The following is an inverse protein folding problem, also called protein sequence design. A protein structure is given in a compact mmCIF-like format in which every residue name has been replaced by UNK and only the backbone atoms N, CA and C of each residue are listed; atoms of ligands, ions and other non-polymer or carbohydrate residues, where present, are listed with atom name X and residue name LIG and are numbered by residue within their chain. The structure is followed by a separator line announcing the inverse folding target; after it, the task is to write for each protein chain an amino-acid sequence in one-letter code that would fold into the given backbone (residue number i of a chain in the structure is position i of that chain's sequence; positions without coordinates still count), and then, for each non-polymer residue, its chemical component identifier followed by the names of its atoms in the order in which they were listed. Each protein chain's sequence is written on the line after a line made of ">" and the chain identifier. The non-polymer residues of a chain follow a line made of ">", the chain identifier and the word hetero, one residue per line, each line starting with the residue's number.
data_IF_932266585100
#
_entry.id   IF_932266585100
#
_cell.length_a   1.000
_cell.length_b   1.000
_cell.length_c   1.000
_cell.angle_alpha   90.00
_cell.angle_beta   90.00
_cell.angle_gamma   90.00
#
_symmetry.space_group_name_H-M   'P 1'
#
loop_
_entity.id
_entity.type
_entity.pdbx_description
1 polymer ?
#
# COMPACT_ATOMS: atom_id res chain seq x y z
N UNK A 1 39.27 19.29 -34.65
CA UNK A 1 39.13 19.83 -33.45
C UNK A 1 37.72 19.86 -32.91
N UNK A 2 37.31 18.85 -32.65
CA UNK A 2 35.86 18.30 -32.11
C UNK A 2 35.31 19.39 -30.95
N UNK A 3 34.01 20.08 -31.07
CA UNK A 3 32.91 19.91 -30.07
C UNK A 3 32.44 19.09 -29.02
N UNK A 4 32.14 19.02 -28.24
CA UNK A 4 31.55 17.85 -26.93
C UNK A 4 29.76 17.41 -27.28
N UNK A 5 29.79 16.18 -27.15
CA UNK A 5 28.70 15.61 -26.77
C UNK A 5 28.30 15.72 -25.26
N UNK A 6 27.46 16.57 -24.48
CA UNK A 6 26.85 15.77 -22.93
C UNK A 6 26.29 14.98 -23.19
N UNK A 7 26.51 13.46 -21.94
CA UNK A 7 26.24 12.69 -22.24
C UNK A 7 25.51 12.78 -21.09
N UNK A 8 24.03 12.56 -21.08
CA UNK A 8 23.31 12.20 -20.46
C UNK A 8 23.25 10.90 -19.25
N UNK A 9 24.02 11.48 -17.86
CA UNK A 9 24.17 10.04 -16.91
C UNK A 9 22.68 9.87 -16.77
N UNK A 10 22.08 8.63 -16.85
CA UNK A 10 21.27 7.82 -16.27
C UNK A 10 21.18 7.45 -15.09
N UNK A 11 21.05 7.58 -14.04
CA UNK A 11 21.38 6.85 -12.90
C UNK A 11 20.14 6.10 -12.38
N UNK A 12 20.99 4.86 -13.47
CA UNK A 12 20.47 3.35 -12.95
C UNK A 12 20.42 2.78 -11.13
N UNK A 13 19.67 3.66 -10.35
CA UNK A 13 19.28 2.97 -8.84
C UNK A 13 18.96 1.06 -9.46
N UNK A 14 20.12 0.80 -8.89
CA UNK A 14 19.91 -0.97 -8.83
C UNK A 14 19.23 -1.27 -7.48
N UNK A 15 17.93 -1.04 -7.69
CA UNK A 15 16.71 -1.46 -6.51
C UNK A 15 16.62 -3.11 -7.24
N UNK A 16 16.36 -4.20 -6.37
CA UNK A 16 15.81 -4.96 -6.57
C UNK A 16 15.38 -5.96 -5.65
N UNK A 17 13.94 -6.45 -5.97
CA UNK A 17 12.87 -7.46 -5.32
C UNK A 17 13.43 -8.34 -4.80
N UNK A 18 13.14 -8.83 -3.51
CA UNK A 18 13.56 -10.68 -3.51
C UNK A 18 12.28 -10.72 -3.00
N UNK A 19 11.80 -11.87 -3.13
CA UNK A 19 10.49 -13.02 -2.99
C UNK A 19 10.59 -13.40 -1.39
N UNK A 20 9.71 -13.03 -0.42
CA UNK A 20 9.88 -13.84 0.39
C UNK A 20 9.32 -15.44 0.40
N UNK A 21 10.22 -16.19 0.65
CA UNK A 21 9.24 -17.48 1.23
C UNK A 21 8.02 -17.77 1.88
N UNK A 22 7.29 -19.01 1.44
CA UNK A 22 5.76 -19.18 1.90
C UNK A 22 6.00 -18.81 3.83
N UNK A 23 6.89 -19.41 4.30
CA UNK A 23 7.10 -19.22 6.23
C UNK A 23 7.16 -17.26 6.46
N UNK A 24 7.28 -16.59 5.28
CA UNK A 24 7.63 -15.25 5.88
C UNK A 24 6.55 -14.56 6.19
N UNK A 25 5.32 -15.15 6.00
CA UNK A 25 3.86 -14.16 6.06
C UNK A 25 3.63 -14.70 7.75
N UNK A 26 3.99 -15.78 7.90
CA UNK A 26 4.13 -15.70 9.91
C UNK A 26 4.59 -14.03 10.53
N UNK A 27 5.81 -13.53 9.72
CA UNK A 27 6.23 -12.44 10.29
C UNK A 27 5.33 -11.19 10.46
N UNK A 28 4.62 -10.99 9.38
CA UNK A 28 3.74 -10.45 9.29
C UNK A 28 2.41 -10.41 9.81
N UNK A 29 2.21 -11.14 10.53
CA UNK A 29 0.92 -11.75 10.89
C UNK A 29 0.91 -10.79 13.00
N UNK A 30 2.27 -10.76 13.03
CA UNK A 30 2.94 -10.56 14.90
C UNK A 30 2.94 -8.84 14.67
N UNK A 31 2.39 -8.41 15.84
CA UNK A 31 2.73 -7.11 16.16
C UNK A 31 4.33 -6.89 16.81
N UNK A 32 5.10 -6.56 15.91
CA UNK A 32 6.60 -5.93 16.18
C UNK A 32 6.27 -4.52 17.88
N UNK A 33 6.56 -5.48 18.53
CA UNK A 33 7.23 -4.01 19.81
C UNK A 33 8.46 -3.92 19.91
N UNK A 34 8.78 -2.38 19.45
CA UNK A 34 10.44 -1.74 20.46
C UNK A 34 10.16 -0.66 20.73
N UNK A 35 10.21 0.08 21.57
CA UNK A 35 9.97 1.67 21.61
C UNK A 35 10.86 3.03 21.25
N UNK A 36 9.66 3.48 21.19
CA UNK A 36 9.00 5.26 20.92
C UNK A 36 8.12 5.33 19.66
N UNK A 37 7.22 5.46 20.23
CA UNK A 37 5.65 5.66 19.39
C UNK A 37 5.77 4.79 18.42
N UNK A 38 5.90 3.37 19.01
CA UNK A 38 5.79 1.94 18.03
C UNK A 38 4.53 2.28 17.14
N UNK A 39 4.64 2.11 16.08
CA UNK A 39 3.55 1.61 14.97
C UNK A 39 3.81 0.44 14.67
N UNK A 40 3.02 -0.13 15.26
CA UNK A 40 2.46 -1.83 15.05
C UNK A 40 2.01 -1.95 13.52
N UNK A 41 2.27 -2.05 12.48
CA UNK A 41 1.48 -2.32 11.36
C UNK A 41 1.33 -4.29 11.63
N UNK A 42 0.06 -4.00 10.65
CA UNK A 42 -0.35 -6.20 10.50
C UNK A 42 -1.21 -5.64 8.94
N UNK A 43 -1.23 -7.18 7.95
CA UNK A 43 -2.18 -7.31 7.37
C UNK A 43 -3.17 -7.64 7.91
N UNK A 44 -4.33 -7.13 7.52
CA UNK A 44 -5.36 -8.00 7.88
C UNK A 44 -5.95 -8.62 6.83
N UNK A 45 -5.51 -8.35 5.80
CA UNK A 45 -6.16 -9.40 4.17
C UNK A 45 -4.71 -9.08 3.53
N UNK A 46 -4.54 -10.21 2.82
CA UNK A 46 -3.19 -9.99 1.75
C UNK A 46 -4.36 -9.68 0.13
N UNK A 47 -4.00 -9.29 -0.29
CA UNK A 47 -4.71 -9.53 -1.77
C UNK A 47 -4.62 -9.94 -2.95
N UNK A 48 -5.13 -10.30 -3.78
CA UNK A 48 -4.85 -11.33 -4.93
C UNK A 48 -5.23 -10.90 -6.63
N UNK A 49 -5.08 -11.20 -7.49
CA UNK A 49 -5.60 -11.13 -8.67
C UNK A 49 -5.27 -12.44 -9.17
N UNK A 50 -6.42 -13.43 -9.45
CA UNK A 50 -6.30 -14.58 -9.65
C UNK A 50 -6.96 -14.58 -11.50
N UNK A 51 -5.86 -14.98 -12.75
CA UNK A 51 -6.88 -15.25 -13.47
C UNK A 51 -7.95 -16.27 -13.69
N UNK A 52 -9.03 -16.19 -14.54
CA UNK A 52 -9.87 -17.63 -14.70
C UNK A 52 -9.64 -17.99 -16.28
N UNK A 53 -10.25 -19.35 -16.52
CA UNK A 53 -10.98 -19.49 -17.41
C UNK A 53 -11.22 -19.54 -18.25
N UNK A 54 -11.88 -18.58 -18.11
CA UNK A 54 -13.03 -17.47 -19.07
C UNK A 54 -12.44 -16.49 -19.80
N UNK A 55 -11.20 -16.14 -19.05
CA UNK A 55 -10.77 -14.69 -19.64
C UNK A 55 -10.79 -13.71 -18.62
N UNK A 56 -11.52 -14.04 -17.24
CA UNK A 56 -11.87 -12.92 -16.58
C UNK A 56 -10.67 -12.88 -15.25
N UNK A 57 -11.06 -12.20 -14.54
CA UNK A 57 -9.57 -11.94 -13.44
C UNK A 57 -11.04 -12.31 -12.33
N UNK A 58 -10.43 -12.89 -10.96
CA UNK A 58 -10.85 -12.49 -9.45
C UNK A 58 -9.81 -12.15 -8.65
N UNK A 59 -10.36 -11.03 -8.23
CA UNK A 59 -9.62 -9.53 -7.57
C UNK A 59 -9.81 -9.32 -6.07
N UNK A 60 -9.28 -9.04 -5.06
CA UNK A 60 -9.34 -8.35 -4.21
C UNK A 60 -8.17 -7.13 -3.70
N UNK A 61 -8.44 -6.70 -3.09
CA UNK A 61 -7.41 -5.57 -2.61
C UNK A 61 -6.53 -5.87 -1.36
N UNK A 62 -6.05 -5.58 -1.02
CA UNK A 62 -4.90 -5.96 0.70
C UNK A 62 -5.40 -4.60 1.32
N UNK A 63 -5.55 -5.41 2.73
CA UNK A 63 -6.32 -4.62 3.72
C UNK A 63 -5.16 -4.16 4.78
N UNK A 64 -4.86 -3.00 4.87
CA UNK A 64 -3.86 -2.90 5.74
C UNK A 64 -4.22 -1.82 7.44
N UNK A 65 -3.83 -2.31 8.40
CA UNK A 65 -4.20 -1.89 9.54
C UNK A 65 -2.60 -1.30 10.56
N UNK A 66 -2.53 0.06 10.79
CA UNK A 66 -1.57 0.43 10.98
C UNK A 66 -2.30 0.96 12.86
N UNK A 67 -1.56 0.66 13.28
CA UNK A 67 -1.89 0.95 14.99
C UNK A 67 -0.82 1.72 15.67
N UNK A 68 -1.25 3.29 16.34
CA UNK A 68 -0.20 3.56 16.91
C UNK A 68 -0.71 4.76 17.77
N UNK A 69 -0.47 5.88 18.19
CA UNK A 69 -1.14 7.25 18.77
C UNK A 69 -2.90 6.98 18.02
N UNK A 70 -2.53 6.61 16.70
CA UNK A 70 -4.06 6.97 15.78
C UNK A 70 -4.11 5.28 15.28
N UNK A 71 -4.87 5.03 14.96
CA UNK A 71 -5.73 3.67 14.26
C UNK A 71 -5.92 4.06 12.71
N UNK A 72 -5.17 3.50 11.77
CA UNK A 72 -5.46 3.77 10.03
C UNK A 72 -5.76 2.55 9.37
N UNK A 73 -6.42 2.35 8.89
CA UNK A 73 -6.92 1.82 8.21
C UNK A 73 -6.59 2.11 6.50
N UNK A 74 -6.15 1.17 5.98
CA UNK A 74 -5.70 1.17 4.49
C UNK A 74 -5.91 0.34 3.36
N UNK A 75 -6.80 1.11 2.68
CA UNK A 75 -8.13 0.24 1.86
C UNK A 75 -8.99 -0.46 2.67
N UNK A 76 -9.92 -0.73 1.72
CA UNK A 76 -11.09 -1.87 2.81
C UNK A 76 -11.97 -3.03 2.13
N UNK A 77 -10.96 -3.30 1.21
CA UNK A 77 -11.10 -4.74 -0.06
C UNK A 77 -12.26 -4.07 -0.54
N UNK A 78 -13.23 -5.04 -1.26
CA UNK A 78 -14.34 -5.49 -1.97
C UNK A 78 -15.79 -5.31 -1.16
N UNK A 79 -16.61 -4.61 -1.69
CA UNK A 79 -18.15 -4.97 -1.19
C UNK A 79 -18.70 -6.48 -0.70
N UNK A 80 -18.01 -7.19 -1.07
CA UNK A 80 -18.20 -8.87 -0.78
C UNK A 80 -17.37 -9.19 0.33
N UNK A 81 -16.00 -8.27 0.85
CA UNK A 81 -15.78 -9.06 1.57
C UNK A 81 -15.72 -8.06 3.17
N UNK A 82 -17.21 -7.64 3.49
CA UNK A 82 -17.54 -6.93 4.58
C UNK A 82 -17.56 -7.88 5.70
N UNK A 83 -18.04 -9.06 5.70
CA UNK A 83 -17.90 -9.14 6.81
C UNK A 83 -16.92 -10.36 7.34
N UNK A 84 -15.59 -10.23 6.71
CA UNK A 84 -14.44 -10.94 6.23
C UNK A 84 -13.54 -9.44 7.49
N UNK A 85 -14.22 -8.57 6.81
CA UNK A 85 -13.03 -6.98 7.30
C UNK A 85 -13.50 -6.84 8.83
N UNK A 86 -14.83 -7.26 9.10
CA UNK A 86 -15.35 -7.31 10.48
C UNK A 86 -14.92 -7.84 11.57
N UNK A 87 -14.87 -9.12 10.98
CA UNK A 87 -14.18 -10.17 11.99
C UNK A 87 -12.64 -10.35 12.04
N UNK A 88 -11.91 -9.82 11.01
CA UNK A 88 -10.36 -9.54 11.47
C UNK A 88 -10.54 -8.29 11.90
N UNK A 89 -10.91 -7.19 12.03
CA UNK A 89 -10.98 -6.28 12.72
C UNK A 89 -11.41 -6.63 14.31
N UNK A 90 -12.41 -7.67 14.27
CA UNK A 90 -12.69 -8.28 16.02
C UNK A 90 -11.16 -9.17 16.79
N UNK A 91 -10.77 -9.90 15.75
CA UNK A 91 -9.80 -10.65 16.21
C UNK A 91 -8.44 -9.70 16.50
N UNK A 92 -8.44 -8.54 15.85
CA UNK A 92 -7.95 -7.42 16.76
C UNK A 92 -8.15 -6.61 17.81
N UNK A 93 -9.30 -7.03 18.23
CA UNK A 93 -10.34 -6.38 19.22
C UNK A 93 -10.89 -5.27 19.07
N UNK A 94 -10.46 -5.01 17.92
CA UNK A 94 -11.47 -3.23 17.45
C UNK A 94 -12.95 -3.74 16.83
N UNK A 95 -13.35 -2.89 16.47
CA UNK A 95 -14.79 -1.98 16.10
C UNK A 95 -14.33 -1.31 15.01
N UNK A 96 -15.66 -1.30 14.39
CA UNK A 96 -15.22 0.16 12.94
C UNK A 96 -15.32 1.52 13.87
N UNK A 97 -15.84 1.94 15.15
CA UNK A 97 -15.67 3.08 15.81
C UNK A 97 -14.32 3.68 16.16
N UNK A 98 -13.77 2.68 16.89
CA UNK A 98 -12.10 2.44 17.06
C UNK A 98 -11.30 2.86 15.90
N UNK A 99 -11.93 3.04 14.46
CA UNK A 99 -10.70 3.52 13.11
C UNK A 99 -10.62 5.21 13.26
N UNK A 100 -9.69 5.52 13.69
CA UNK A 100 -9.81 7.42 13.36
C UNK A 100 -9.52 7.69 11.77
N UNK A 101 -8.89 6.93 11.30
CA UNK A 101 -8.71 6.91 9.61
C UNK A 101 -8.75 5.98 8.46
N UNK A 102 -9.65 6.18 7.35
CA UNK A 102 -9.48 5.05 6.72
C UNK A 102 -8.35 6.08 5.45
N UNK A 103 -7.82 5.12 4.45
CA UNK A 103 -7.07 5.71 3.72
C UNK A 103 -7.68 5.33 2.79
N UNK A 104 -8.44 5.04 1.41
CA UNK A 104 -8.50 4.08 0.20
C UNK A 104 -7.07 5.01 -1.04
N UNK A 105 -6.39 4.02 -1.01
CA UNK A 105 -5.61 4.52 -1.83
C UNK A 105 -5.88 4.95 -2.73
N UNK A 106 -6.92 4.28 -3.90
CA UNK A 106 -8.07 4.82 -5.11
C UNK A 106 -8.78 4.28 -4.91
N UNK A 107 -9.77 4.89 -6.04
CA UNK A 107 -11.55 4.57 -6.46
C UNK A 107 -12.11 3.39 -6.63
N UNK A 108 -10.80 2.31 -6.62
CA UNK A 108 -11.53 0.78 -7.42
C UNK A 108 -12.23 0.39 -6.36
N UNK A 109 -12.82 -0.90 -6.91
CA UNK A 109 -14.23 -1.24 -6.05
C UNK A 109 -13.79 -2.09 -5.07
N UNK A 110 -12.68 -2.69 -5.33
CA UNK A 110 -12.04 -3.78 -4.24
C UNK A 110 -10.71 -3.32 -3.29
N UNK A 111 -10.67 -1.95 -3.13
CA UNK A 111 -10.17 -1.24 -2.48
C UNK A 111 -11.24 -0.19 -1.45
N UNK A 112 -12.02 0.40 -2.24
CA UNK A 112 -12.98 1.64 -1.46
C UNK A 112 -14.33 0.88 -1.12
N UNK A 113 -14.37 -0.61 -1.14
CA UNK A 113 -15.77 -1.26 -1.22
C UNK A 113 -16.62 -0.88 0.40
N UNK A 114 -15.53 -0.84 1.02
CA UNK A 114 -16.33 -1.17 2.53
C UNK A 114 -15.87 0.30 3.39
N UNK A 115 -16.01 1.36 2.76
CA UNK A 115 -16.08 2.96 3.37
C UNK A 115 -17.37 2.90 4.00
N UNK A 116 -18.77 2.42 4.16
CA UNK A 116 -19.21 2.68 5.03
C UNK A 116 -19.16 2.23 5.89
N UNK A 117 -18.60 1.05 6.32
CA UNK A 117 -18.32 0.90 7.57
C UNK A 117 -17.70 1.50 9.06
N UNK A 118 -17.01 2.75 7.98
CA UNK A 118 -16.72 3.45 9.02
C UNK A 118 -17.09 4.82 9.11
N UNK A 119 -17.91 5.20 9.70
CA UNK A 119 -18.88 6.31 9.88
C UNK A 119 -18.37 7.63 10.71
N UNK A 120 -17.49 7.22 11.53
CA UNK A 120 -17.16 7.93 12.69
C UNK A 120 -15.10 8.46 12.39
N UNK A 121 -14.54 7.24 11.01
CA UNK A 121 -13.32 7.76 10.50
C UNK A 121 -13.26 9.23 9.52
N UNK A 122 -12.28 9.40 9.50
CA UNK A 122 -11.80 10.48 8.46
C UNK A 122 -11.46 9.89 7.60
N UNK A 123 -11.83 9.72 6.41
CA UNK A 123 -12.01 9.46 4.97
C UNK A 123 -11.56 10.29 3.95
N UNK A 124 -10.13 9.19 3.84
CA UNK A 124 -9.51 9.74 2.31
C UNK A 124 -9.95 8.66 1.11
N UNK A 125 -10.06 9.56 0.07
CA UNK A 125 -9.87 8.25 -1.28
C UNK A 125 -8.91 9.23 -2.18
N UNK A 126 -7.96 8.52 -3.03
CA UNK A 126 -7.19 9.59 -3.43
C UNK A 126 -6.71 10.54 -2.49
N UNK A 127 -6.33 12.00 -3.80
CA UNK A 127 -6.56 13.53 -3.05
C UNK A 127 -7.87 13.63 -3.06
N UNK A 128 -9.06 13.01 -2.81
CA UNK A 128 -10.36 13.82 -2.14
C UNK A 128 -10.36 13.49 -0.45
N UNK A 129 -10.04 14.66 -0.07
CA UNK A 129 -9.85 14.67 1.56
C UNK A 129 -11.61 15.04 2.24
N UNK A 130 -12.39 14.38 3.18
CA UNK A 130 -13.28 15.00 3.85
C UNK A 130 -12.93 15.60 4.80
N UNK A 131 -12.39 17.00 5.20
CA UNK A 131 -11.96 17.83 6.21
C UNK A 131 -11.14 17.37 6.91
N UNK A 132 -9.69 17.05 6.86
CA UNK A 132 -8.45 16.94 8.06
C UNK A 132 -7.17 17.19 7.15
N UNK A 133 -6.76 17.97 8.03
CA UNK A 133 -5.17 18.49 7.51
C UNK A 133 -4.28 17.14 8.19
N UNK A 134 -3.92 16.10 7.40
CA UNK A 134 -3.30 14.52 7.98
C UNK A 134 -2.10 14.84 8.08
N UNK A 135 -1.39 15.83 8.50
CA UNK A 135 0.04 16.63 8.65
C UNK A 135 0.05 16.39 10.50
N UNK A 136 -0.44 15.94 11.24
CA UNK A 136 -0.91 15.58 12.89
C UNK A 136 0.04 13.97 13.34
N UNK A 137 -0.49 12.78 12.21
CA UNK A 137 0.42 11.87 12.56
C UNK A 137 1.61 11.95 12.70
N UNK A 138 2.62 11.41 13.57
CA UNK A 138 4.00 10.97 13.68
C UNK A 138 3.92 10.02 12.81
N UNK A 139 5.48 10.66 11.98
CA UNK A 139 6.17 9.56 11.04
C UNK A 139 5.10 8.19 10.31
N UNK A 140 3.89 8.69 10.14
CA UNK A 140 3.05 8.34 9.24
C UNK A 140 2.57 9.67 8.55
N UNK A 141 3.07 9.55 6.70
CA UNK A 141 2.26 10.28 5.62
C UNK A 141 1.50 9.78 4.15
N UNK A 142 0.94 10.20 4.45
CA UNK A 142 -0.01 9.67 3.14
C UNK A 142 0.77 10.54 1.63
N UNK A 143 1.20 9.94 0.54
CA UNK A 143 1.77 10.86 -0.57
C UNK A 143 1.45 10.20 -1.85
N UNK A 144 1.45 11.00 -2.35
CA UNK A 144 1.28 11.01 -3.98
C UNK A 144 1.79 9.95 -4.56
N UNK A 145 1.07 9.03 -4.75
CA UNK A 145 1.47 7.87 -6.28
C UNK A 145 0.66 7.54 -7.14
N UNK A 146 0.75 8.50 -8.14
CA UNK A 146 -0.28 8.27 -9.31
C UNK A 146 0.43 7.46 -10.08
N UNK A 147 -0.27 6.73 -11.29
CA UNK A 147 0.01 6.37 -12.21
C UNK A 147 -0.73 5.09 -12.53
N UNK A 148 -1.25 4.02 -11.26
CA UNK A 148 -2.26 3.34 -12.12
C UNK A 148 -3.83 3.78 -12.25
N UNK A 149 -4.30 4.97 -11.22
CA UNK A 149 -5.02 5.79 -11.64
C UNK A 149 -4.26 7.45 -11.68
N UNK A 150 -5.42 8.57 -11.61
CA UNK A 150 -4.72 9.72 -11.78
C UNK A 150 -4.63 10.36 -10.12
N UNK A 151 -5.32 10.03 -9.18
CA UNK A 151 -5.57 10.55 -8.17
C UNK A 151 -4.94 9.77 -6.89
N UNK A 152 -4.22 8.61 -7.11
CA UNK A 152 -3.66 7.40 -6.41
C UNK A 152 -2.75 8.17 -5.11
N UNK A 153 -2.58 7.34 -4.01
CA UNK A 153 -2.30 7.52 -2.72
C UNK A 153 -1.60 6.67 -2.39
N UNK A 154 -0.44 6.71 -1.40
CA UNK A 154 0.28 5.69 -1.02
C UNK A 154 0.48 6.19 0.66
N UNK A 155 0.31 5.68 1.49
CA UNK A 155 0.40 5.33 3.07
C UNK A 155 2.11 4.68 3.29
N UNK A 156 2.87 6.08 4.23
CA UNK A 156 4.14 5.77 4.27
C UNK A 156 4.59 6.03 5.25
N UNK A 157 4.93 4.85 6.24
CA UNK A 157 5.23 4.11 7.61
C UNK A 157 6.78 4.32 7.78
N UNK A 158 7.28 5.55 8.29
CA UNK A 158 8.81 5.51 9.23
C UNK A 158 8.68 4.56 10.85
N UNK A 159 9.84 4.52 11.07
CA UNK A 159 10.32 3.82 12.12
C UNK A 159 9.89 2.78 12.83
N UNK A 160 9.83 1.98 11.94
CA UNK A 160 8.99 0.42 12.04
C UNK A 160 10.45 -0.57 12.04
N UNK A 161 10.29 -1.76 12.67
CA UNK A 161 11.61 -2.54 13.21
C UNK A 161 12.30 -2.67 11.38
N UNK A 162 11.47 -2.75 10.77
CA UNK A 162 12.21 -3.23 9.14
C UNK A 162 12.58 -2.08 8.58
N UNK A 163 12.46 -0.40 9.04
CA UNK A 163 12.63 0.56 8.03
C UNK A 163 11.60 1.50 7.84
N UNK A 164 11.18 2.16 6.54
CA UNK A 164 10.35 2.60 5.98
C UNK A 164 9.59 1.83 5.47
N UNK A 165 8.15 1.57 5.62
CA UNK A 165 7.32 0.89 5.34
C UNK A 165 6.10 1.51 4.19
N UNK A 166 5.84 1.22 3.14
CA UNK A 166 4.99 1.68 2.27
C UNK A 166 3.97 1.15 2.01
N UNK A 167 2.47 1.10 2.22
CA UNK A 167 1.14 0.89 1.64
C UNK A 167 0.96 1.31 0.30
N UNK A 168 0.89 0.66 -0.68
CA UNK A 168 1.55 1.20 -2.20
C UNK A 168 -0.39 1.23 -2.94
N UNK A 169 -1.08 0.45 -2.73
CA UNK A 169 -2.37 0.12 -3.27
C UNK A 169 -1.64 -0.66 -4.62
N UNK A 170 -2.40 -0.40 -5.77
CA UNK A 170 -2.17 -0.59 -6.79
C UNK A 170 -0.73 -0.05 -7.77
N UNK A 171 0.00 0.95 -7.04
CA UNK A 171 1.01 1.23 -7.32
C UNK A 171 2.44 0.12 -8.07
N UNK A 172 2.00 -1.05 -7.00
CA UNK A 172 2.83 -2.41 -7.30
C UNK A 172 1.31 -3.50 -7.40
N UNK A 173 0.99 -3.71 -8.47
CA UNK A 173 -0.03 -5.26 -8.12
C UNK A 173 0.48 -6.24 -7.35
N UNK A 174 1.52 -6.97 -7.39
CA UNK A 174 2.72 -7.53 -6.68
C UNK A 174 3.95 -7.56 -6.69
N UNK A 175 4.95 -8.66 -6.04
CA UNK A 175 6.16 -8.24 -6.28
C UNK A 175 6.85 -8.80 -7.33
N UNK A 176 6.10 -9.52 -8.35
CA UNK A 176 6.83 -10.28 -9.79
C UNK A 176 5.48 -9.56 -10.64
N UNK A 177 5.45 -8.39 -10.63
CA UNK A 177 4.38 -7.66 -11.37
C UNK A 177 4.49 -7.09 -12.84
N UNK A 178 5.95 -7.78 -13.33
CA UNK A 178 6.30 -6.79 -14.46
C UNK A 178 5.89 -6.43 -15.86
N UNK A 179 5.28 -8.07 -15.94
CA UNK A 179 4.67 -8.11 -17.54
C UNK A 179 2.95 -7.61 -16.99
N UNK A 180 2.30 -7.56 -15.94
CA UNK A 180 1.31 -7.58 -15.44
C UNK A 180 0.72 -5.68 -15.41
N UNK A 181 1.73 -5.12 -14.53
CA UNK A 181 0.69 -3.87 -14.39
C UNK A 181 0.52 -2.63 -14.88
N UNK A 182 1.34 -2.85 -16.22
CA UNK A 182 1.48 -1.76 -17.61
C UNK A 182 -0.13 -1.87 -18.46
N UNK A 183 -0.70 -3.10 -17.70
CA UNK A 183 -1.75 -3.56 -18.68
C UNK A 183 -3.31 -3.16 -17.74
N UNK A 184 -2.90 -2.41 -15.97
CA UNK A 184 -3.63 -2.14 -15.68
C UNK A 184 -3.81 -0.56 -15.06
N UNK A 185 -2.65 0.12 -16.05
CA UNK A 185 -2.22 1.39 -15.88
C UNK A 185 -2.97 2.48 -16.56
N UNK A 186 -3.23 3.36 -16.06
CA UNK A 186 -3.93 4.60 -16.16
C UNK A 186 -2.70 5.10 -17.31
N UNK A 187 -1.92 5.51 -16.42
CA UNK A 187 -0.70 6.30 -17.14
C UNK A 187 0.87 5.51 -17.03
N UNK A 188 1.10 4.67 -17.56
CA UNK A 188 2.24 3.88 -17.18
C UNK A 188 3.75 5.02 -17.04
N UNK A 189 3.72 5.88 -17.94
CA UNK A 189 4.77 6.61 -17.68
C UNK A 189 4.97 7.28 -16.22
N UNK A 190 3.80 7.91 -15.93
CA UNK A 190 3.68 8.22 -14.37
C UNK A 190 3.81 7.39 -13.41
N UNK A 191 2.88 6.22 -13.63
CA UNK A 191 3.54 5.14 -12.71
C UNK A 191 5.28 4.41 -12.53
N UNK A 192 5.45 4.37 -13.76
CA UNK A 192 6.69 3.60 -13.59
C UNK A 192 7.57 5.10 -12.62
N UNK A 193 7.50 6.20 -12.40
CA UNK A 193 8.42 7.17 -12.10
C UNK A 193 7.54 6.97 -10.67
N UNK A 194 6.43 7.07 -10.44
CA UNK A 194 6.33 6.43 -8.59
C UNK A 194 6.59 5.09 -8.43
N UNK A 195 6.93 3.98 -9.05
CA UNK A 195 7.31 2.89 -8.89
C UNK A 195 9.17 3.64 -8.49
N UNK A 196 9.92 3.83 -9.26
CA UNK A 196 10.91 4.04 -9.12
C UNK A 196 11.29 4.93 -7.65
N UNK A 197 10.52 6.11 -7.59
CA UNK A 197 10.58 6.74 -6.05
C UNK A 197 10.18 6.07 -5.23
N UNK A 198 9.23 5.23 -5.14
CA UNK A 198 8.80 4.06 -3.92
C UNK A 198 9.76 2.92 -3.53
N UNK A 199 10.68 2.49 -4.49
CA UNK A 199 11.45 1.43 -5.00
C UNK A 199 12.70 2.38 -3.80
N UNK A 200 12.76 3.28 -4.09
CA UNK A 200 14.10 4.17 -3.86
C UNK A 200 13.88 4.44 -2.12
N UNK A 201 12.91 4.78 -1.86
CA UNK A 201 12.40 5.29 -0.40
C UNK A 201 11.41 4.10 0.48
N UNK A 202 11.32 2.94 0.05
CA UNK A 202 10.58 2.15 1.32
C UNK A 202 11.50 0.93 1.19
N UNK A 203 11.43 0.44 2.62
CA UNK A 203 12.16 -0.74 2.71
C UNK A 203 11.65 -2.18 2.81
N UNK A 204 10.26 -1.95 2.59
CA UNK A 204 9.09 -2.54 3.05
C UNK A 204 7.83 -2.22 1.65
N UNK A 205 7.41 -2.83 0.76
CA UNK A 205 5.97 -2.63 0.21
C UNK A 205 4.94 -3.50 0.17
N UNK A 206 3.91 -2.75 0.76
CA UNK A 206 2.74 -3.87 0.67
C UNK A 206 2.18 -3.19 -0.71
N UNK A 207 1.52 -4.05 -1.63
CA UNK A 207 1.38 -3.93 -2.41
C UNK A 207 -0.41 -4.40 -2.70
N UNK A 208 -1.47 -3.70 -3.81
CA UNK A 208 -2.76 -4.25 -3.89
C UNK A 208 -3.00 -5.59 -3.59
N UNK A 209 -2.55 -6.41 -4.85
CA UNK A 209 -3.09 -7.91 -4.98
C UNK A 209 -1.90 -8.94 -4.92
N UNK A 210 -1.45 -8.79 -3.81
CA UNK A 210 -0.26 -10.04 -3.60
C UNK A 210 0.25 -9.39 -2.32
N UNK A 211 1.50 -10.60 -1.49
CA UNK A 211 1.98 -10.51 -0.31
C UNK A 211 3.04 -9.00 0.09
N UNK A 212 3.41 -8.41 0.60
CA UNK A 212 4.70 -7.42 0.65
C UNK A 212 6.01 -7.69 0.47
N UNK A 213 6.71 -7.18 0.22
CA UNK A 213 7.67 -7.39 -0.40
C UNK A 213 8.76 -6.80 0.20
N UNK A 214 9.99 -6.72 0.30
CA UNK A 214 11.62 -6.13 0.69
C UNK A 214 12.54 -5.83 -0.32
N UNK A 215 12.81 -4.43 -0.10
CA UNK A 215 13.25 -3.27 -1.31
C UNK A 215 14.49 -3.72 -1.00
N UNK A 216 15.60 -4.03 -1.89
CA UNK A 216 17.27 -4.32 -1.78
C UNK A 216 17.81 -3.38 -2.38
N UNK A 217 18.86 -2.67 -1.56
CA UNK A 217 19.49 -1.85 -2.10
C UNK A 217 21.13 -1.73 -2.36
N UNK A 218 21.54 -1.93 -3.47
CA UNK A 218 23.16 -2.41 -3.44
C UNK A 218 24.07 -1.36 -3.31
#
# INVERSE_FOLDING_TARGET
>A
MLPGLLTSTSITSTAFIQHSPPTALQYWLMPFLTSRLDYCNSLLYVGYCLPQSDGTFRADGTITLITGPKTILVDTGGPWDREFLLMKLKERSLIPSDIDFVVGTHGHSDHIGNLSLFPTAVIFVGYDIIFYNFHSIPQVSVVPSPGHTGQDVSVKVKGVSVGTLLVAGDLFECCSDEDIWRGHSMNTSVQELSREEALQTADVIIPGHGPPFRVLRS
#
